data_IF_651912722243
#
_entry.id   IF_651912722243
#
_cell.length_a   1.000
_cell.length_b   1.000
_cell.length_c   1.000
_cell.angle_alpha   90.00
_cell.angle_beta   90.00
_cell.angle_gamma   90.00
#
_symmetry.space_group_name_H-M   'P 1'
#
loop_
_entity.id
_entity.type
_entity.pdbx_description
1 polymer ?
#
# COMPACT_ATOMS: atom_id res chain seq x y z
N UNK A 1 -11.12 1.42 -11.75
CA UNK A 1 -11.74 -0.62 -10.91
C UNK A 1 -10.30 -0.83 -10.61
N UNK A 2 -9.98 -1.28 -9.18
CA UNK A 2 -9.10 -1.35 -8.75
C UNK A 2 -9.07 -2.93 -7.78
N UNK A 3 -7.91 -3.64 -8.18
CA UNK A 3 -7.72 -5.10 -7.54
C UNK A 3 -6.98 -3.93 -6.11
N UNK A 4 -7.52 -4.89 -5.14
CA UNK A 4 -7.10 -3.84 -3.45
C UNK A 4 -6.20 -5.11 -2.78
N UNK A 5 -5.33 -4.89 -2.41
CA UNK A 5 -4.66 -6.07 -1.37
C UNK A 5 -4.11 -5.56 -0.26
N UNK A 6 -4.61 -5.92 0.74
CA UNK A 6 -4.74 -5.39 2.43
C UNK A 6 -4.04 -6.50 3.22
N UNK A 7 -2.55 -6.04 3.82
CA UNK A 7 -1.89 -6.44 4.38
C UNK A 7 -1.39 -5.96 5.73
N UNK A 8 -1.40 -6.98 6.97
CA UNK A 8 -0.31 -6.56 7.65
C UNK A 8 0.61 -7.51 8.92
N UNK A 9 1.71 -7.06 9.68
CA UNK A 9 2.20 -7.60 10.39
C UNK A 9 1.56 -7.80 11.78
N UNK A 10 1.72 -9.02 12.61
CA UNK A 10 1.21 -8.97 14.04
C UNK A 10 0.90 -7.02 14.71
N UNK A 11 2.12 -6.30 14.16
CA UNK A 11 1.32 -4.95 15.05
C UNK A 11 0.92 -3.67 14.08
N UNK A 12 0.40 -4.21 13.21
CA UNK A 12 -0.24 -3.19 12.33
C UNK A 12 -2.44 -4.17 11.99
N UNK A 13 -2.28 -5.39 12.29
CA UNK A 13 -3.49 -6.13 12.30
C UNK A 13 -4.87 -5.00 12.90
N UNK A 14 -4.59 -4.59 14.07
CA UNK A 14 -5.65 -3.70 14.57
C UNK A 14 -5.92 -2.98 14.16
N UNK A 15 -5.38 -2.16 13.68
CA UNK A 15 -5.73 -0.87 12.53
C UNK A 15 -6.23 -1.40 10.89
N UNK A 16 -5.66 -2.27 10.74
CA UNK A 16 -5.65 -3.37 8.95
C UNK A 16 -7.26 -3.73 9.11
N UNK A 17 -7.45 -4.33 10.30
CA UNK A 17 -8.38 -4.86 10.20
C UNK A 17 -10.14 -4.13 10.79
N UNK A 18 -9.97 -2.97 11.10
CA UNK A 18 -10.34 -1.36 11.23
C UNK A 18 -10.95 -1.22 10.34
N UNK A 19 -9.44 -0.82 9.35
CA UNK A 19 -9.13 -0.63 7.97
C UNK A 19 -10.59 -1.55 6.75
N UNK A 20 -9.74 -2.40 6.76
CA UNK A 20 -10.88 -3.46 6.03
C UNK A 20 -12.51 -3.43 6.11
N UNK A 21 -12.51 -3.44 7.22
CA UNK A 21 -14.29 -3.22 7.76
C UNK A 21 -14.69 -2.14 7.33
N UNK A 22 -14.16 -0.88 7.07
CA UNK A 22 -14.43 0.62 6.50
C UNK A 22 -14.70 -0.19 4.92
N UNK A 23 -13.39 -0.11 4.44
CA UNK A 23 -13.46 -0.32 2.61
C UNK A 23 -14.26 -1.24 2.55
N UNK A 24 -14.82 -2.83 3.26
CA UNK A 24 -15.34 -3.83 2.59
C UNK A 24 -16.38 -3.93 3.36
N UNK A 25 -17.48 -2.98 4.03
CA UNK A 25 -18.53 -3.58 5.19
C UNK A 25 -18.91 -4.82 4.31
N UNK A 26 -19.16 -5.97 5.45
CA UNK A 26 -20.16 -6.99 4.67
C UNK A 26 -20.72 -7.16 3.84
N UNK A 27 -20.66 -7.82 2.70
CA UNK A 27 -20.78 -7.39 0.75
C UNK A 27 -20.82 -6.31 0.16
N UNK A 28 -20.10 -5.85 0.48
CA UNK A 28 -20.32 -4.06 -0.23
C UNK A 28 -18.83 -3.53 -0.20
N UNK A 29 -17.70 -3.84 -1.22
CA UNK A 29 -16.69 -2.65 -1.22
C UNK A 29 -17.01 -1.27 -1.55
N UNK A 30 -16.11 -0.18 -1.68
CA UNK A 30 -15.90 0.88 -2.27
C UNK A 30 -15.95 0.46 -3.83
N UNK A 31 -16.99 1.93 -4.30
CA UNK A 31 -17.64 1.70 -5.67
C UNK A 31 -16.21 1.30 -6.97
N UNK A 32 -15.45 1.24 -6.08
CA UNK A 32 -13.85 1.20 -7.25
C UNK A 32 -12.89 0.19 -7.36
N UNK A 33 -13.48 -0.65 -6.14
CA UNK A 33 -12.94 -1.44 -5.66
C UNK A 33 -13.51 -3.06 -6.50
N UNK A 34 -12.61 -3.77 -7.24
CA UNK A 34 -13.67 -5.12 -8.29
C UNK A 34 -12.80 -6.16 -7.46
N UNK A 35 -11.99 -6.00 -6.73
CA UNK A 35 -11.38 -7.35 -6.19
C UNK A 35 -11.10 -6.85 -4.53
N UNK A 36 -11.08 -7.22 -3.85
CA UNK A 36 -10.78 -7.01 -2.58
C UNK A 36 -10.00 -8.06 -1.66
N UNK A 37 -9.03 -7.82 -1.49
CA UNK A 37 -7.66 -9.38 -0.82
C UNK A 37 -7.08 -8.88 0.60
N UNK A 38 -7.75 -9.65 1.45
CA UNK A 38 -7.02 -9.44 3.03
C UNK A 38 -6.27 -10.08 3.04
N UNK A 39 -5.18 -10.25 2.94
CA UNK A 39 -3.87 -11.47 3.15
C UNK A 39 -3.24 -10.98 4.44
N UNK A 40 -3.83 -10.68 4.98
CA UNK A 40 -2.76 -9.94 6.79
C UNK A 40 -3.32 -11.41 7.80
N UNK A 41 -2.77 -11.61 8.68
CA UNK A 41 -2.90 -12.32 9.89
C UNK A 41 -4.46 -12.01 10.30
N UNK A 42 -4.99 -13.08 11.10
CA UNK A 42 -6.15 -12.97 11.67
C UNK A 42 -5.97 -13.33 12.72
N UNK A 43 -5.21 -14.04 13.32
CA UNK A 43 -4.84 -14.21 15.41
C UNK A 43 -3.83 -13.49 15.26
N UNK A 44 -3.69 -12.62 16.68
CA UNK A 44 -2.58 -12.46 17.38
C UNK A 44 -1.42 -12.83 16.92
N UNK A 45 -0.77 -13.74 16.32
CA UNK A 45 0.46 -14.16 16.01
C UNK A 45 1.62 -13.36 15.93
N UNK A 46 3.02 -13.57 16.12
CA UNK A 46 4.15 -13.19 15.96
C UNK A 46 4.57 -13.44 14.43
N UNK A 47 4.44 -12.51 13.23
CA UNK A 47 4.81 -12.83 11.86
C UNK A 47 5.32 -11.47 11.53
N UNK A 48 6.48 -12.36 10.42
CA UNK A 48 7.29 -11.43 9.84
C UNK A 48 6.90 -10.48 9.25
N UNK A 49 7.01 -9.03 9.02
CA UNK A 49 6.53 -8.38 7.95
C UNK A 49 7.02 -8.47 6.28
N UNK A 50 8.07 -8.99 6.39
CA UNK A 50 8.44 -9.62 4.93
C UNK A 50 8.16 -10.41 4.36
N UNK A 51 6.99 -11.57 4.80
CA UNK A 51 5.88 -12.22 4.04
C UNK A 51 4.96 -12.09 3.88
N UNK A 52 4.08 -10.89 4.66
CA UNK A 52 2.92 -10.70 3.85
C UNK A 52 3.74 -9.33 2.83
N UNK A 53 4.37 -8.67 3.03
CA UNK A 53 4.61 -7.58 1.69
C UNK A 53 5.42 -8.92 0.92
N UNK A 54 6.12 -10.07 0.90
CA UNK A 54 6.18 -10.83 -0.18
C UNK A 54 4.82 -10.97 -1.27
N UNK A 55 4.35 -11.72 -0.25
CA UNK A 55 2.72 -11.88 -0.59
C UNK A 55 1.92 -10.91 -1.43
N UNK A 56 1.92 -9.67 -0.41
CA UNK A 56 1.05 -8.49 -1.21
C UNK A 56 1.90 -8.44 -2.86
N UNK A 57 2.75 -7.97 -2.92
CA UNK A 57 3.85 -7.72 -4.03
C UNK A 57 4.09 -8.67 -4.90
N UNK A 58 4.23 -9.61 -4.90
CA UNK A 58 4.75 -10.93 -5.56
C UNK A 58 3.91 -11.11 -6.94
N UNK A 59 3.88 -10.07 -7.98
CA UNK A 59 2.86 -10.40 -9.14
C UNK A 59 1.73 -9.51 -9.25
N UNK A 60 2.40 -7.97 -8.68
CA UNK A 60 1.31 -6.79 -9.16
C UNK A 60 1.41 -6.57 -10.53
N UNK A 61 0.15 -6.15 -10.90
CA UNK A 61 -0.35 -5.48 -12.41
C UNK A 61 0.11 -3.87 -11.89
N UNK A 62 -0.44 -3.71 -13.25
CA UNK A 62 0.04 -2.01 -13.23
C UNK A 62 -1.49 -1.23 -12.51
N UNK A 63 -2.37 -1.69 -12.67
CA UNK A 63 -3.85 -1.07 -11.83
C UNK A 63 -3.82 -1.79 -10.43
N UNK A 64 -3.24 -2.16 -10.35
CA UNK A 64 -3.45 -2.90 -8.38
C UNK A 64 -2.85 -1.94 -7.55
N UNK A 65 -3.74 -2.14 -6.51
CA UNK A 65 -3.05 -0.86 -5.12
C UNK A 65 -3.25 -2.34 -4.25
N UNK A 66 -2.14 -1.63 -3.18
CA UNK A 66 -1.73 -2.42 -2.22
C UNK A 66 -1.17 -1.40 -0.94
N UNK A 67 -2.22 -1.62 0.09
CA UNK A 67 -2.06 -1.12 1.51
C UNK A 67 -1.49 -1.99 2.46
N UNK A 68 -0.46 -1.93 3.54
CA UNK A 68 0.25 -2.57 4.39
C UNK A 68 0.66 -1.93 5.46
N UNK A 69 0.41 -2.76 6.56
CA UNK A 69 0.29 -2.14 7.96
C UNK A 69 1.44 -2.56 8.81
N UNK A 70 2.56 -2.20 9.56
CA UNK A 70 3.38 -3.02 10.66
C UNK A 70 3.88 -1.72 11.59
N UNK A 71 4.22 -1.70 12.42
CA UNK A 71 4.68 -0.81 13.70
C UNK A 71 4.90 0.57 12.98
N UNK A 72 5.82 0.70 12.18
CA UNK A 72 6.87 1.81 11.75
C UNK A 72 6.18 2.17 10.32
N UNK A 73 5.72 0.53 9.30
CA UNK A 73 5.80 0.82 7.49
C UNK A 73 6.79 0.84 7.31
N UNK A 74 7.90 1.11 7.96
CA UNK A 74 9.42 1.49 6.86
C UNK A 74 9.96 -0.32 6.57
N UNK A 75 9.52 -1.53 7.02
CA UNK A 75 9.91 -2.73 6.59
C UNK A 75 9.34 -3.34 5.62
N UNK A 76 7.97 -2.74 5.73
CA UNK A 76 6.98 -3.01 4.51
C UNK A 76 7.08 -2.63 3.60
N UNK A 77 7.77 -0.84 3.34
CA UNK A 77 8.02 -0.33 2.53
C UNK A 77 9.27 -0.87 1.46
N UNK A 78 10.41 -1.16 2.22
CA UNK A 78 11.47 -1.92 2.20
C UNK A 78 11.41 -3.26 1.47
N UNK A 79 10.71 -4.36 1.87
CA UNK A 79 10.72 -5.01 1.14
C UNK A 79 9.96 -5.34 0.11
N UNK A 80 8.32 -4.31 -0.01
CA UNK A 80 7.78 -4.07 -1.26
C UNK A 80 8.70 -3.66 -2.39
N UNK A 81 9.41 -2.69 -1.84
CA UNK A 81 10.43 -2.05 -2.99
C UNK A 81 11.57 -3.16 -3.80
N UNK A 82 11.57 -4.52 -3.34
CA UNK A 82 12.48 -5.43 -3.97
C UNK A 82 11.50 -5.92 -5.04
N UNK A 83 10.20 -5.73 -5.53
CA UNK A 83 9.50 -6.18 -6.63
C UNK A 83 9.52 -5.45 -7.58
N UNK A 84 9.41 -5.80 -8.90
CA UNK A 84 9.89 -5.07 -9.93
C UNK A 84 7.86 -4.88 -10.25
N UNK A 85 8.13 -3.30 -10.42
CA UNK A 85 6.71 -2.90 -10.50
C UNK A 85 6.17 -2.22 -9.14
N UNK A 86 5.96 -2.74 -8.01
CA UNK A 86 6.21 -1.97 -6.58
C UNK A 86 6.81 -0.72 -6.69
N UNK A 87 6.03 0.23 -6.27
CA UNK A 87 6.62 1.74 -5.70
C UNK A 87 6.15 1.78 -4.67
N UNK A 88 6.66 1.44 -3.35
CA UNK A 88 6.30 1.62 -1.89
C UNK A 88 6.98 3.15 -1.18
N UNK A 89 6.01 3.91 -0.56
CA UNK A 89 6.35 4.53 0.08
C UNK A 89 5.66 4.80 1.85
N UNK A 90 6.46 4.81 2.70
CA UNK A 90 5.49 4.88 3.82
C UNK A 90 5.25 6.54 3.96
N UNK A 91 3.86 6.72 4.23
CA UNK A 91 3.20 7.57 4.62
C UNK A 91 2.85 7.57 5.76
N UNK A 92 3.06 9.41 6.00
CA UNK A 92 1.86 9.74 7.49
C UNK A 92 1.07 10.49 7.63
N UNK A 93 1.08 11.25 6.65
CA UNK A 93 -0.21 12.33 6.28
C UNK A 93 -0.89 12.30 5.09
N UNK A 94 -1.99 12.79 4.71
CA UNK A 94 -2.43 13.41 3.63
C UNK A 94 -1.31 13.70 2.07
N UNK A 95 -0.51 14.61 3.20
CA UNK A 95 0.68 15.44 2.12
C UNK A 95 1.56 14.63 1.64
N UNK A 96 1.91 13.42 1.90
CA UNK A 96 2.58 12.52 1.92
C UNK A 96 1.87 11.71 1.09
N UNK A 97 0.57 11.20 1.15
CA UNK A 97 0.00 10.51 0.25
C UNK A 97 -0.23 11.15 -1.05
N UNK A 98 -0.50 12.20 -1.09
CA UNK A 98 -0.62 13.02 -2.73
C UNK A 98 0.35 13.22 -3.15
N UNK A 99 1.78 13.59 -2.67
CA UNK A 99 2.96 13.48 -3.15
C UNK A 99 3.21 12.50 -3.74
N UNK A 100 3.20 11.18 -3.52
CA UNK A 100 3.76 9.68 -3.60
C UNK A 100 2.88 9.78 -4.98
N UNK A 101 1.29 9.52 -4.79
CA UNK A 101 1.03 9.34 -6.04
C UNK A 101 1.11 10.52 -7.39
N UNK A 102 0.99 11.55 -7.10
CA UNK A 102 1.37 13.13 -7.98
C UNK A 102 2.67 12.51 -8.51
N UNK A 103 3.39 12.17 -8.04
CA UNK A 103 5.31 12.76 -8.80
C UNK A 103 5.28 10.95 -8.77
N UNK A 104 5.18 9.71 -7.76
CA UNK A 104 5.96 8.24 -8.06
C UNK A 104 5.00 7.64 -8.42
N UNK A 105 3.48 7.74 -8.88
CA UNK A 105 2.27 6.98 -9.34
C UNK A 105 2.60 5.50 -8.23
N UNK A 106 3.13 6.07 -6.93
CA UNK A 106 2.62 5.00 -6.04
C UNK A 106 1.38 3.69 -5.98
N UNK A 107 1.78 3.07 -5.65
CA UNK A 107 0.65 1.58 -5.74
C UNK A 107 0.70 1.15 -4.31
N UNK A 108 2.24 1.06 -4.17
CA UNK A 108 1.57 0.35 -2.01
C UNK A 108 2.18 1.69 -1.40
N UNK A 109 0.44 1.69 -0.21
CA UNK A 109 1.14 2.46 0.57
C UNK A 109 1.21 1.75 1.96
N UNK A 110 2.07 1.86 2.69
CA UNK A 110 2.60 1.65 4.10
C UNK A 110 2.34 2.44 5.44
N UNK A 111 1.19 2.21 5.85
CA UNK A 111 1.18 2.60 7.22
C UNK A 111 2.10 2.37 8.39
N UNK A 112 2.42 2.96 9.23
CA UNK A 112 2.78 2.95 10.73
C UNK A 112 1.85 3.10 11.78
N UNK A 113 1.45 1.69 12.04
CA UNK A 113 0.17 1.74 13.26
C UNK A 113 0.67 2.64 14.65
N UNK A 114 1.44 2.52 14.52
CA UNK A 114 2.73 3.29 15.88
C UNK A 114 2.38 4.54 16.19
N UNK A 115 1.78 4.84 14.94
CA UNK A 115 1.83 6.43 14.25
C UNK A 115 0.67 7.18 13.96
N UNK A 116 -0.15 6.53 13.53
CA UNK A 116 -1.27 6.60 12.48
C UNK A 116 -2.61 5.98 13.44
N UNK A 117 -3.50 6.78 13.76
CA UNK A 117 -4.98 6.17 14.24
C UNK A 117 -5.93 6.09 13.00
N UNK A 118 -7.20 5.29 13.16
CA UNK A 118 -8.03 4.70 11.87
C UNK A 118 -8.82 6.12 11.24
N UNK A 119 -8.61 7.31 11.70
CA UNK A 119 -9.54 8.46 11.38
C UNK A 119 -7.82 8.85 10.51
N UNK A 120 -7.26 9.05 10.86
CA UNK A 120 -6.28 9.91 10.15
C UNK A 120 -5.35 8.46 8.28
N UNK A 121 -5.95 7.50 8.98
CA UNK A 121 -5.58 6.16 8.19
C UNK A 121 -6.59 6.32 6.73
N UNK A 122 -8.00 6.73 7.21
CA UNK A 122 -8.95 6.77 6.29
C UNK A 122 -8.88 7.92 4.95
N UNK A 123 -8.14 8.89 5.82
CA UNK A 123 -8.03 10.39 4.54
C UNK A 123 -6.97 10.02 3.78
N UNK A 124 -5.84 8.98 4.48
CA UNK A 124 -4.54 9.01 3.95
C UNK A 124 -4.82 7.94 2.70
N UNK A 125 -6.13 7.15 3.00
CA UNK A 125 -6.35 6.07 2.41
C UNK A 125 -7.70 6.67 1.03
N UNK A 126 -8.05 7.37 1.04
CA UNK A 126 -9.05 8.07 0.74
C UNK A 126 -8.32 9.07 -0.63
N UNK A 127 -7.21 9.65 -0.11
CA UNK A 127 -5.97 10.63 -1.05
C UNK A 127 -5.74 9.51 -2.18
N UNK A 128 -5.19 8.00 -1.17
CA UNK A 128 -4.25 7.31 -2.33
C UNK A 128 -5.36 6.80 -3.67
N UNK A 129 -6.25 6.57 -3.41
CA UNK A 129 -7.44 6.61 -4.17
C UNK A 129 -8.11 7.47 -4.89
N UNK A 130 -8.11 8.94 -4.69
CA UNK A 130 -8.49 9.90 -5.28
C UNK A 130 -7.52 10.54 -6.04
N UNK A 131 -6.07 10.53 -5.90
CA UNK A 131 -5.11 11.28 -5.94
C UNK A 131 -5.14 10.96 -7.62
N UNK A 132 -4.50 11.17 -9.13
CA UNK A 132 -4.09 10.82 -9.95
C UNK A 132 -2.81 11.57 -10.36
N UNK A 133 -2.27 10.72 -10.82
CA UNK A 133 -0.79 10.78 -11.18
C UNK A 133 -0.32 11.79 -12.31
N UNK A 134 0.12 12.59 -12.13
CA UNK A 134 0.53 13.66 -13.02
C UNK A 134 1.46 13.63 -13.98
N UNK A 135 1.80 12.30 -14.29
CA UNK A 135 2.29 11.69 -15.50
C UNK A 135 3.85 13.39 -15.70
N UNK A 136 4.07 13.59 -17.45
CA UNK A 136 4.83 14.72 -17.75
C UNK A 136 5.99 14.09 -17.74
N UNK A 137 6.81 15.54 -16.49
CA UNK A 137 8.52 15.19 -16.22
C UNK A 137 8.31 14.16 -15.04
N UNK A 138 7.05 13.34 -14.53
CA UNK A 138 7.50 12.48 -13.16
C UNK A 138 6.78 11.08 -13.97
N UNK A 139 6.59 11.10 -15.31
CA UNK A 139 6.78 9.63 -16.17
C UNK A 139 7.60 8.96 -16.32
N UNK A 140 8.69 9.73 -16.66
CA UNK A 140 10.08 9.31 -17.18
C UNK A 140 11.11 8.69 -16.15
N UNK A 141 10.88 9.46 -15.04
CA UNK A 141 11.66 9.15 -14.02
C UNK A 141 10.67 8.00 -13.36
N UNK A 142 9.52 7.86 -13.36
CA UNK A 142 8.64 6.18 -12.87
C UNK A 142 8.83 5.06 -13.35
N UNK A 143 9.09 5.26 -15.15
CA UNK A 143 9.37 4.49 -15.94
C UNK A 143 10.63 3.66 -15.49
N UNK A 144 11.73 4.54 -15.34
CA UNK A 144 13.17 4.00 -15.04
C UNK A 144 13.40 3.42 -13.64
N UNK A 145 12.66 3.68 -12.38
CA UNK A 145 12.60 2.73 -11.90
C UNK A 145 12.58 0.95 -11.75
N UNK A 146 12.05 0.50 -13.20
CA UNK A 146 11.94 -0.82 -13.03
C UNK A 146 13.09 -1.01 -14.73
N UNK A 147 14.11 -0.03 -14.81
CA UNK A 147 15.11 -0.47 -15.59
C UNK A 147 16.07 -1.36 -14.74
N UNK A 148 16.77 -2.13 -15.43
CA UNK A 148 17.70 -2.96 -14.85
C UNK A 148 19.09 -2.47 -14.09
N UNK A 149 19.10 -2.18 -13.37
CA UNK A 149 20.36 -1.73 -12.64
C UNK A 149 21.80 -2.63 -12.30
N UNK A 150 21.82 -3.62 -13.49
CA UNK A 150 22.66 -4.52 -13.70
C UNK A 150 23.31 -3.77 -14.78
N UNK A 151 24.16 -2.70 -14.45
CA UNK A 151 24.82 -2.14 -15.17
C UNK A 151 26.36 -2.03 -14.85
N UNK A 152 27.03 -3.27 -14.49
CA UNK A 152 28.63 -2.98 -14.12
C UNK A 152 29.12 -1.96 -15.12
#
# INVERSE_FOLDING_TARGET
MIDLTIGADHRGMELKDQVSKWICPIDECMDDIVTFHDIGIYENKRTDYNDIAKKACGGLDKDDRVILFCGSGFGMAIQANRFKGARAVVCFDIFDVEQARQHNDMNVLCIGADYTDFDTAKYMIEAFFETKFLKGRHKRRVEKLDEDTNTN
#
